data_IF_653029033655
#
_entry.id   IF_653029033655
#
_cell.length_a   1.000
_cell.length_b   1.000
_cell.length_c   1.000
_cell.angle_alpha   90.00
_cell.angle_beta   90.00
_cell.angle_gamma   90.00
#
_symmetry.space_group_name_H-M   'P 1'
#
loop_
_entity.id
_entity.type
_entity.pdbx_description
1 polymer ?
#
# COMPACT_ATOMS: atom_id res chain seq x y z
N UNK A 1 10.92 7.39 -12.47
CA UNK A 1 10.46 8.30 -11.55
C UNK A 1 11.37 8.57 -10.37
N UNK A 2 12.99 9.24 -10.57
CA UNK A 2 13.79 9.08 -9.67
C UNK A 2 13.73 10.09 -8.60
N UNK A 3 12.52 10.89 -8.25
CA UNK A 3 12.21 10.93 -7.03
C UNK A 3 11.98 10.40 -5.93
N UNK A 4 11.01 9.29 -6.50
CA UNK A 4 10.62 7.97 -6.35
C UNK A 4 11.47 7.67 -5.81
N UNK A 5 12.55 6.92 -6.03
CA UNK A 5 13.49 5.94 -5.63
C UNK A 5 14.67 6.46 -4.98
N UNK A 6 14.72 7.79 -5.16
CA UNK A 6 15.20 8.22 -3.89
C UNK A 6 14.87 8.58 -2.56
N UNK A 7 13.57 8.78 -2.61
CA UNK A 7 12.77 8.69 -1.04
C UNK A 7 12.67 7.32 -0.35
N UNK A 8 12.60 6.48 -1.56
CA UNK A 8 12.30 4.99 -0.64
C UNK A 8 13.71 4.87 -0.34
N UNK A 9 14.81 5.17 -0.83
CA UNK A 9 16.24 4.93 -0.52
C UNK A 9 16.44 5.57 0.75
N UNK A 10 16.28 6.87 0.79
CA UNK A 10 16.17 7.82 1.82
C UNK A 10 15.67 7.49 3.06
N UNK A 11 14.49 6.85 2.55
CA UNK A 11 13.73 6.61 4.48
C UNK A 11 14.24 4.78 4.57
N UNK A 12 15.55 4.23 3.71
CA UNK A 12 16.01 3.46 4.35
C UNK A 12 15.75 1.93 3.40
N UNK A 13 14.77 1.89 2.51
CA UNK A 13 14.22 0.94 2.08
C UNK A 13 14.81 0.43 0.85
N UNK A 14 14.63 -0.72 0.30
CA UNK A 14 15.04 -1.15 -1.20
C UNK A 14 14.27 -1.44 -2.31
N UNK A 15 14.70 -0.09 -2.74
CA UNK A 15 13.42 -0.12 -4.67
C UNK A 15 14.12 -1.81 -5.11
N UNK A 16 13.16 -2.03 -5.98
CA UNK A 16 13.37 -3.13 -6.71
C UNK A 16 13.79 -2.95 -8.36
N UNK A 17 14.92 -3.78 -8.86
CA UNK A 17 14.25 -3.67 -10.37
C UNK A 17 13.11 -3.57 -10.97
N UNK A 18 12.76 -3.12 -11.91
CA UNK A 18 11.69 -2.27 -13.05
C UNK A 18 11.98 -2.16 -14.36
N UNK A 19 11.10 -2.65 -15.54
CA UNK A 19 10.87 -2.39 -16.40
C UNK A 19 10.16 -1.52 -16.71
N UNK A 20 9.85 -0.88 -15.77
CA UNK A 20 8.64 0.50 -16.33
C UNK A 20 9.03 1.71 -15.74
N UNK A 21 8.82 2.85 -16.43
CA UNK A 21 9.41 4.39 -15.67
C UNK A 21 8.57 4.49 -15.13
N UNK A 22 7.27 4.53 -15.28
CA UNK A 22 5.91 5.00 -14.12
C UNK A 22 5.22 3.92 -13.35
N UNK A 23 6.42 2.71 -12.84
CA UNK A 23 5.48 2.09 -11.80
C UNK A 23 6.91 1.11 -11.51
N UNK A 24 6.72 0.40 -10.32
CA UNK A 24 7.87 -0.02 -9.80
C UNK A 24 7.14 -0.73 -8.37
N UNK A 25 7.98 -1.17 -7.12
CA UNK A 25 7.97 -1.92 -5.93
C UNK A 25 9.14 -1.87 -5.35
N UNK A 26 9.33 -2.01 -4.00
CA UNK A 26 10.18 -1.57 -2.98
C UNK A 26 9.84 -2.77 -1.77
N UNK A 27 11.14 -3.18 -1.31
CA UNK A 27 11.04 -4.06 -0.01
C UNK A 27 11.52 -3.07 1.27
N UNK A 28 10.44 -3.44 2.07
CA UNK A 28 10.44 -2.87 3.28
C UNK A 28 9.92 -3.76 4.47
N UNK A 29 10.33 -3.83 5.65
CA UNK A 29 10.07 -4.41 7.11
C UNK A 29 9.36 -6.17 6.74
N UNK A 30 10.16 -6.58 5.53
CA UNK A 30 10.05 -7.83 5.19
C UNK A 30 8.76 -7.57 4.28
N UNK A 31 8.29 -6.62 4.00
CA UNK A 31 7.09 -6.75 3.13
C UNK A 31 7.10 -6.03 1.86
N UNK A 32 6.44 -6.50 0.67
CA UNK A 32 6.40 -5.67 -0.33
C UNK A 32 5.37 -4.26 -0.79
N UNK A 33 5.96 -3.26 -1.55
CA UNK A 33 5.61 -2.40 -1.52
C UNK A 33 5.33 -1.80 -2.93
N UNK A 34 4.29 -2.06 -3.52
CA UNK A 34 4.47 -1.03 -5.10
C UNK A 34 4.05 0.36 -5.26
N UNK A 35 4.35 1.11 -6.62
CA UNK A 35 3.96 2.31 -6.65
C UNK A 35 3.46 2.30 -8.47
N UNK A 36 3.10 3.39 -8.33
CA UNK A 36 3.26 3.64 -9.89
C UNK A 36 2.87 5.46 -9.90
N UNK A 37 3.18 5.75 -10.70
CA UNK A 37 3.07 7.32 -10.78
C UNK A 37 2.48 8.05 -12.18
N UNK A 38 1.49 8.77 -12.53
CA UNK A 38 1.06 9.63 -13.54
C UNK A 38 0.62 10.76 -13.52
N UNK A 39 0.96 11.81 -14.07
CA UNK A 39 0.49 13.56 -14.26
C UNK A 39 0.89 13.52 -12.94
N UNK A 40 2.29 13.31 -12.39
CA UNK A 40 2.81 14.25 -11.69
C UNK A 40 2.46 13.91 -10.23
N UNK A 41 1.54 12.67 -9.65
CA UNK A 41 1.01 11.84 -8.60
C UNK A 41 1.59 10.46 -8.41
N UNK A 42 1.48 9.76 -7.53
CA UNK A 42 2.25 8.46 -7.51
C UNK A 42 1.03 8.09 -6.60
N UNK A 43 0.99 6.95 -6.14
CA UNK A 43 -0.01 6.31 -5.66
C UNK A 43 0.95 4.87 -4.85
N UNK A 44 1.07 4.93 -3.66
CA UNK A 44 1.59 3.75 -2.90
C UNK A 44 0.93 2.70 -2.72
N UNK A 45 1.38 1.67 -2.67
CA UNK A 45 0.31 0.37 -2.07
C UNK A 45 1.12 -0.89 -1.77
N UNK A 46 0.08 -1.86 -0.59
CA UNK A 46 0.24 -2.71 -0.63
C UNK A 46 -0.73 -4.07 0.22
N UNK A 47 -0.86 -5.05 -0.57
CA UNK A 47 -1.61 -6.16 -0.63
C UNK A 47 -1.58 -6.13 1.43
N UNK A 48 -2.91 -6.01 1.93
CA UNK A 48 -3.20 -6.90 3.27
C UNK A 48 -3.45 -8.33 3.62
N UNK A 49 -4.04 -9.03 2.74
CA UNK A 49 -4.13 -10.15 2.17
C UNK A 49 -5.66 -10.50 1.50
N UNK A 50 -6.50 -10.95 1.21
CA UNK A 50 -7.45 -12.27 1.14
C UNK A 50 -8.46 -12.02 1.40
N UNK A 51 -9.68 -11.05 1.55
CA UNK A 51 -10.61 -10.88 2.05
C UNK A 51 -11.93 -12.37 1.85
N UNK A 52 -12.02 -13.35 3.69
CA UNK A 52 -12.93 -14.13 2.66
C UNK A 52 -14.22 -13.60 2.30
N UNK A 53 -14.97 -14.72 1.58
CA UNK A 53 -16.37 -14.42 1.26
C UNK A 53 -17.34 -14.13 1.82
N UNK A 54 -17.03 -14.64 3.20
CA UNK A 54 -17.93 -14.55 4.69
C UNK A 54 -17.16 -13.70 5.57
N UNK A 55 -16.38 -12.15 5.52
CA UNK A 55 -15.63 -11.77 6.38
C UNK A 55 -16.41 -11.67 7.52
N UNK A 56 -15.99 -11.58 8.72
CA UNK A 56 -16.48 -11.32 10.07
C UNK A 56 -16.56 -9.80 10.27
N UNK A 57 -18.07 -9.59 10.86
CA UNK A 57 -18.29 -8.68 11.24
C UNK A 57 -17.52 -7.59 12.15
N UNK A 58 -16.77 -7.96 12.94
CA UNK A 58 -15.63 -7.38 13.66
C UNK A 58 -14.13 -7.07 12.41
N UNK A 59 -13.88 -7.65 11.66
CA UNK A 59 -12.99 -7.16 10.64
C UNK A 59 -13.33 -6.03 9.95
N UNK A 60 -14.55 -6.11 9.54
CA UNK A 60 -15.44 -5.38 8.68
C UNK A 60 -15.23 -3.83 9.32
N UNK A 61 -15.60 -4.05 10.30
CA UNK A 61 -15.88 -2.88 11.36
C UNK A 61 -14.69 -2.28 11.59
N UNK A 62 -13.43 -2.83 12.37
CA UNK A 62 -12.41 -2.34 12.06
C UNK A 62 -11.50 -1.87 11.07
N UNK A 63 -11.62 -2.84 9.79
CA UNK A 63 -11.03 -1.58 8.47
C UNK A 63 -12.09 -0.49 7.94
N UNK A 64 -13.56 -0.53 8.33
CA UNK A 64 -14.27 0.91 8.22
C UNK A 64 -13.56 1.88 9.34
N UNK A 65 -13.62 1.63 10.01
CA UNK A 65 -13.16 2.41 11.51
C UNK A 65 -11.63 2.68 11.28
N UNK A 66 -10.56 2.09 10.89
CA UNK A 66 -8.96 2.68 10.24
C UNK A 66 -9.44 3.69 9.66
N UNK A 67 -9.94 3.27 8.11
CA UNK A 67 -10.07 4.08 7.13
C UNK A 67 -10.87 5.69 7.19
N UNK A 68 -11.97 5.95 8.35
CA UNK A 68 -12.53 6.79 8.59
C UNK A 68 -11.86 7.82 8.66
N UNK A 69 -11.98 8.75 7.54
CA UNK A 69 -11.30 10.06 7.84
C UNK A 69 -9.99 9.97 7.52
N UNK A 70 -9.75 8.94 6.89
CA UNK A 70 -7.89 8.81 7.51
C UNK A 70 -7.01 8.73 8.64
N UNK A 71 -7.79 8.49 9.70
CA UNK A 71 -7.32 8.93 10.78
C UNK A 71 -6.41 7.68 11.17
N UNK A 72 -6.72 6.45 11.65
CA UNK A 72 -6.21 5.26 11.60
C UNK A 72 -5.06 4.94 10.74
N UNK A 73 -5.39 5.43 9.46
CA UNK A 73 -4.54 5.16 8.53
C UNK A 73 -3.47 5.89 7.70
N UNK A 74 -3.52 7.21 8.39
CA UNK A 74 -2.40 8.22 8.43
C UNK A 74 -2.50 8.80 7.38
N UNK A 75 -3.51 9.18 6.62
CA UNK A 75 -4.35 9.98 5.66
C UNK A 75 -4.49 9.04 4.48
N UNK A 76 -3.90 7.99 4.70
CA UNK A 76 -4.23 6.74 3.48
C UNK A 76 -5.64 5.72 3.30
N UNK A 77 -5.45 5.16 2.74
CA UNK A 77 -6.83 4.41 2.66
C UNK A 77 -7.11 2.38 2.48
N UNK A 78 -8.13 1.93 3.16
CA UNK A 78 -7.98 0.77 3.20
C UNK A 78 -9.33 0.48 2.37
N UNK A 79 -9.04 -0.58 1.10
CA UNK A 79 -10.07 -0.75 0.03
C UNK A 79 -9.90 -2.36 -0.39
N UNK A 80 -11.38 -3.02 -1.25
CA UNK A 80 -11.12 -4.03 -1.51
C UNK A 80 -10.52 -3.88 -3.23
N UNK A 81 -10.31 -4.87 -3.32
CA UNK A 81 -9.97 -4.87 -5.17
C UNK A 81 -10.87 -6.43 -5.32
N UNK A 82 -11.98 -5.92 -5.75
CA UNK A 82 -13.24 -7.23 -5.82
C UNK A 82 -13.06 -8.30 -6.94
N UNK A 83 -12.08 -8.34 -7.90
CA UNK A 83 -11.84 -9.15 -8.74
C UNK A 83 -11.40 -10.69 -7.58
N UNK A 84 -10.02 -10.11 -7.27
CA UNK A 84 -8.78 -10.99 -6.56
C UNK A 84 -9.73 -11.14 -4.86
N UNK A 85 -10.53 -10.39 -4.49
CA UNK A 85 -10.68 -9.78 -3.20
C UNK A 85 -9.46 -9.54 -2.33
N UNK A 86 -8.72 -8.78 -2.18
CA UNK A 86 -7.86 -8.38 -1.74
C UNK A 86 -7.72 -7.06 -1.22
N UNK A 87 -7.48 -7.17 0.18
CA UNK A 87 -7.51 -6.22 0.69
C UNK A 87 -6.32 -5.18 0.44
N UNK A 88 -6.14 -3.87 0.23
CA UNK A 88 -5.14 -3.10 -0.29
C UNK A 88 -4.88 -1.69 0.97
N UNK A 89 -4.08 -1.26 1.34
CA UNK A 89 -3.63 -0.37 2.06
C UNK A 89 -2.75 0.92 1.19
N UNK A 90 -3.41 1.71 0.91
CA UNK A 90 -2.22 3.00 -0.16
C UNK A 90 -2.74 4.26 0.39
N UNK A 91 -1.83 4.70 -0.34
CA UNK A 91 -1.96 6.36 -0.57
C UNK A 91 -1.36 6.84 -1.60
N UNK A 92 -1.48 8.54 -1.45
CA UNK A 92 -1.72 8.55 -2.94
C UNK A 92 -1.16 10.41 -2.71
N UNK A 93 -0.30 10.54 -3.35
CA UNK A 93 0.82 12.17 -3.09
C UNK A 93 1.29 12.68 -4.56
N UNK A 94 1.00 13.83 -4.13
CA UNK A 94 1.78 14.29 -5.81
C UNK A 94 3.07 14.70 -5.18
N UNK A 95 4.08 14.12 -6.32
CA UNK A 95 5.61 13.86 -6.60
C UNK A 95 6.15 15.12 -7.32
N UNK A 96 5.70 15.44 -8.31
CA UNK A 96 5.77 16.67 -8.88
C UNK A 96 6.10 17.71 -8.10
N UNK A 97 7.43 18.40 -8.24
CA UNK A 97 8.12 19.29 -7.60
C UNK A 97 8.13 18.88 -5.88
N UNK A 98 8.06 17.59 -5.62
CA UNK A 98 8.25 17.11 -3.87
C UNK A 98 9.56 17.33 -3.48
N UNK A 99 9.50 17.27 -2.39
CA UNK A 99 10.96 17.95 -1.23
C UNK A 99 10.66 15.81 -0.88
N UNK A 100 12.24 15.68 -1.59
CA UNK A 100 12.45 13.84 -1.18
C UNK A 100 12.18 13.38 0.04
N UNK A 101 12.98 14.52 1.52
CA UNK A 101 12.69 14.06 2.85
C UNK A 101 11.42 13.91 3.21
N UNK A 102 10.78 15.29 2.95
CA UNK A 102 9.13 15.06 2.88
C UNK A 102 8.89 13.33 2.44
N UNK A 103 8.61 13.09 1.21
CA UNK A 103 7.70 11.99 1.10
C UNK A 103 9.26 10.91 1.46
N UNK A 104 10.26 10.76 1.65
CA UNK A 104 10.84 10.10 2.82
C UNK A 104 10.06 9.60 3.89
N UNK A 105 9.78 10.47 4.70
CA UNK A 105 8.68 10.42 6.29
C UNK A 105 7.71 9.66 5.28
N UNK A 106 6.70 10.66 4.69
CA UNK A 106 5.45 9.80 4.23
C UNK A 106 5.56 8.53 3.91
N UNK A 107 6.66 8.09 3.30
CA UNK A 107 6.52 6.51 3.20
C UNK A 107 6.77 5.52 4.13
N UNK A 108 7.68 5.97 5.20
CA UNK A 108 8.04 5.71 6.33
C UNK A 108 7.07 5.52 7.40
N UNK A 109 6.21 6.54 7.68
CA UNK A 109 4.90 6.38 8.17
C UNK A 109 4.00 5.21 7.41
N UNK A 110 3.71 5.12 6.22
CA UNK A 110 2.94 4.06 5.70
C UNK A 110 3.43 3.11 5.83
N UNK A 111 4.78 2.44 5.62
CA UNK A 111 5.10 1.22 5.91
C UNK A 111 4.93 1.07 7.26
N UNK A 112 4.96 1.75 8.00
CA UNK A 112 5.22 1.44 9.40
C UNK A 112 3.84 0.79 10.19
N UNK A 113 2.78 1.54 9.19
CA UNK A 113 1.52 1.35 9.98
C UNK A 113 1.08 -0.17 9.00
N UNK A 114 1.54 -0.99 7.87
CA UNK A 114 0.91 -2.03 7.22
C UNK A 114 1.62 -3.04 7.68
N UNK A 115 2.09 -3.14 8.55
CA UNK A 115 2.05 -4.93 9.82
C UNK A 115 1.44 -5.03 10.68
N UNK A 116 0.70 -3.56 10.96
CA UNK A 116 -1.17 -4.01 12.06
C UNK A 116 -1.83 -4.38 11.37
N UNK A 117 -2.11 -3.85 10.16
CA UNK A 117 -3.30 -3.99 9.09
C UNK A 117 -3.09 -5.46 9.01
N UNK A 118 -1.82 -6.12 8.43
CA UNK A 118 -1.71 -7.16 7.66
C UNK A 118 -2.36 -8.26 9.11
N UNK A 119 -1.78 -7.65 10.25
CA UNK A 119 -2.40 -8.71 11.28
C UNK A 119 -3.82 -8.59 11.71
N UNK A 120 -4.20 -7.84 11.69
CA UNK A 120 -5.97 -7.71 12.02
C UNK A 120 -6.55 -8.52 10.52
N UNK A 121 -6.13 -8.64 9.76
CA UNK A 121 -6.65 -9.26 8.81
C UNK A 121 -5.98 -10.46 8.67
N UNK A 122 -5.32 -10.88 9.04
CA UNK A 122 -4.74 -12.44 9.27
C UNK A 122 -5.56 -12.96 10.48
N UNK A 123 -5.31 -12.19 11.47
CA UNK A 123 -6.32 -13.16 13.08
C UNK A 123 -7.53 -12.96 12.92
N UNK A 124 -8.53 -12.35 11.66
CA UNK A 124 -9.77 -12.47 11.24
C UNK A 124 -10.17 -13.14 10.17
N UNK A 125 -9.14 -14.12 9.48
CA UNK A 125 -9.36 -14.21 8.10
C UNK A 125 -9.27 -15.80 8.16
N UNK A 126 -10.03 -16.80 7.85
CA UNK A 126 -10.21 -17.93 8.28
C UNK A 126 -9.41 -19.20 7.51
N UNK A 127 -9.36 -18.21 5.95
CA UNK A 127 -8.60 -19.14 4.99
C UNK A 127 -7.54 -17.70 4.33
N UNK A 128 -6.01 -17.92 5.34
CA UNK A 128 -5.57 -17.24 5.10
C UNK A 128 -4.49 -17.67 3.64
N UNK A 129 -3.78 -16.59 2.38
CA UNK A 129 -3.08 -17.20 1.56
C UNK A 129 -1.68 -16.58 2.29
N UNK A 130 -0.38 -17.27 1.79
CA UNK A 130 0.68 -16.99 2.57
C UNK A 130 1.33 -15.92 1.62
N UNK A 131 0.89 -15.55 0.51
CA UNK A 131 1.00 -15.11 -0.56
C UNK A 131 0.50 -13.74 -0.43
N UNK A 132 1.55 -12.55 -0.45
CA UNK A 132 1.29 -11.17 -0.40
C UNK A 132 1.72 -10.93 -1.63
N UNK A 133 0.54 -11.38 -2.63
CA UNK A 133 0.85 -10.81 -4.25
C UNK A 133 0.49 -9.58 -4.90
N UNK A 134 1.33 -8.90 -5.33
CA UNK A 134 0.48 -7.84 -6.36
C UNK A 134 -0.06 -8.11 -7.16
N UNK A 135 -1.71 -8.20 -7.17
CA UNK A 135 -2.86 -8.71 -8.05
C UNK A 135 -2.68 -7.58 -9.40
N UNK A 136 -2.36 -6.78 -9.71
CA UNK A 136 -2.29 -5.14 -10.61
C UNK A 136 -1.36 -5.29 -10.61
N UNK A 137 -1.02 -4.25 -12.07
CA UNK A 137 0.04 -3.17 -12.18
C UNK A 137 -0.47 -2.18 -13.07
N UNK A 138 0.12 -0.77 -13.11
CA UNK A 138 -0.42 -0.24 -14.17
C UNK A 138 -1.50 0.57 -13.81
N UNK A 139 -2.22 0.77 -15.33
CA UNK A 139 -3.50 1.90 -15.12
C UNK A 139 -4.37 1.19 -14.29
N UNK A 140 -4.65 0.15 -13.85
CA UNK A 140 -5.68 -0.02 -12.81
C UNK A 140 -6.47 0.94 -11.96
N UNK A 141 -5.47 1.31 -11.01
CA UNK A 141 -5.05 2.04 -10.11
C UNK A 141 -6.04 3.71 -10.66
N UNK A 142 -5.99 4.05 -11.73
CA UNK A 142 -6.23 5.45 -11.67
C UNK A 142 -7.78 5.11 -12.24
N UNK A 143 -8.44 4.49 -12.68
CA UNK A 143 -9.29 4.24 -13.25
C UNK A 143 -10.30 5.10 -12.39
#
# INVERSE_FOLDING_TARGET
MDIIIEAIEQAGFSPLPSNEEDAGAFEAEGLRFGWEAKDGEAVFYTSLGVLPQHPSTELCERLLEADCLGIGTGGGHIGLYEPTRTLLYSFRTRVDGADVPRLADMLADFVGRAPAFIRETTEFSAAQSDECVMPFSGAMLWV
#
